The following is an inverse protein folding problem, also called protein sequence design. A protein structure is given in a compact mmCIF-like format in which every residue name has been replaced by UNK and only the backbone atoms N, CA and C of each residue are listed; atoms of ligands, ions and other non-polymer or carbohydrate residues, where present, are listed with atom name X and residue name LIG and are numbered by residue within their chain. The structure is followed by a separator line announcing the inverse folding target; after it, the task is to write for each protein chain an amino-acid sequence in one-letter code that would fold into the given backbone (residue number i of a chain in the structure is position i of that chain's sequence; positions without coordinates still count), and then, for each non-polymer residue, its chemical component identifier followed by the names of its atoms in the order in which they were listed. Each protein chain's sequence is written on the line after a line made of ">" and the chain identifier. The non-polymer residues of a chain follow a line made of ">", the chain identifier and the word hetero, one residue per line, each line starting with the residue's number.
data_IF_148726740154
#
_entry.id   IF_148726740154
#
_cell.length_a   1.000
_cell.length_b   1.000
_cell.length_c   1.000
_cell.angle_alpha   90.00
_cell.angle_beta   90.00
_cell.angle_gamma   90.00
#
_symmetry.space_group_name_H-M   'P 1'
#
loop_
_entity.id
_entity.type
_entity.pdbx_description
1 polymer ?
#
# COMPACT_ATOMS: atom_id res chain seq x y z
N UNK A 1 -29.39 -28.87 31.23
CA UNK A 1 -29.47 -26.86 31.68
C UNK A 1 -29.81 -25.84 31.10
N UNK A 2 -31.29 -25.46 30.95
CA UNK A 2 -31.55 -24.44 30.26
C UNK A 2 -30.75 -23.11 30.33
N UNK A 3 -30.57 -22.34 29.53
CA UNK A 3 -30.85 -20.94 29.86
C UNK A 3 -31.20 -20.27 28.33
N UNK A 4 -32.72 -19.82 28.52
CA UNK A 4 -33.38 -19.05 27.35
C UNK A 4 -32.82 -17.74 27.72
N UNK A 5 -32.83 -16.63 26.51
CA UNK A 5 -32.68 -15.28 26.17
C UNK A 5 -34.20 -15.21 25.60
N UNK A 6 -35.18 -14.36 25.94
CA UNK A 6 -36.37 -13.69 25.32
C UNK A 6 -36.28 -12.83 24.50
N UNK A 7 -37.10 -12.65 23.69
CA UNK A 7 -37.45 -11.64 22.25
C UNK A 7 -38.17 -10.18 23.60
N UNK A 8 -38.07 -9.00 23.41
CA UNK A 8 -39.16 -7.77 23.31
C UNK A 8 -38.76 -7.03 22.38
N UNK A 9 -40.19 -6.90 21.68
CA UNK A 9 -40.55 -5.28 21.22
C UNK A 9 -40.57 -4.32 22.13
N UNK A 10 -40.43 -3.38 20.44
CA UNK A 10 -41.98 -2.32 20.29
C UNK A 10 -41.19 -1.41 19.43
N UNK A 11 -42.43 -1.02 18.34
CA UNK A 11 -42.43 0.00 17.64
C UNK A 11 -43.31 1.13 17.93
N UNK A 12 -42.36 2.26 17.45
CA UNK A 12 -43.27 3.60 17.72
C UNK A 12 -42.88 4.64 15.84
N UNK A 13 -44.09 4.57 15.49
CA UNK A 13 -44.26 5.92 14.40
C UNK A 13 -43.98 7.58 15.05
N UNK A 14 -43.73 8.09 13.92
CA UNK A 14 -44.65 9.25 14.22
C UNK A 14 -43.62 10.22 12.63
N UNK A 15 -44.26 10.52 11.68
CA UNK A 15 -44.22 10.81 10.30
C UNK A 15 -44.34 12.93 10.33
N UNK A 16 -44.28 13.34 9.04
CA UNK A 16 -43.72 14.66 8.95
C UNK A 16 -44.33 15.72 8.76
N UNK A 17 -43.46 16.73 8.89
CA UNK A 17 -44.02 18.47 8.73
C UNK A 17 -43.05 19.20 8.37
N UNK A 18 -43.70 19.59 6.90
CA UNK A 18 -43.04 20.72 5.68
C UNK A 18 -42.44 22.16 5.92
N UNK A 19 -41.59 23.02 5.19
CA UNK A 19 -41.42 24.16 4.95
C UNK A 19 -42.78 24.84 4.73
N UNK A 20 -42.79 26.37 4.98
CA UNK A 20 -41.86 27.05 3.72
C UNK A 20 -41.43 28.69 4.01
N UNK A 21 -41.03 29.54 2.90
CA UNK A 21 -40.06 30.53 3.38
C UNK A 21 -41.51 31.54 3.53
N UNK A 22 -41.06 33.28 3.69
CA UNK A 22 -41.20 34.25 3.07
C UNK A 22 -40.66 35.32 4.21
N UNK A 23 -39.97 36.52 3.24
CA UNK A 23 -39.72 38.16 3.50
C UNK A 23 -40.37 38.71 4.39
N UNK A 24 -39.59 40.01 5.18
CA UNK A 24 -39.70 41.48 5.39
C UNK A 24 -38.74 42.14 6.05
N UNK A 25 -38.41 43.01 5.05
CA UNK A 25 -37.89 44.42 5.25
C UNK A 25 -38.45 45.33 5.85
N UNK A 26 -38.17 46.18 6.99
CA UNK A 26 -38.46 47.14 7.38
C UNK A 26 -36.96 48.11 8.38
N UNK A 27 -36.20 49.31 7.77
CA UNK A 27 -36.00 50.23 8.16
C UNK A 27 -36.28 51.03 9.71
N UNK A 28 -35.50 51.34 10.73
CA UNK A 28 -35.84 52.71 11.28
C UNK A 28 -34.56 53.09 11.73
N UNK A 29 -34.33 54.13 11.26
CA UNK A 29 -32.91 55.07 11.57
C UNK A 29 -32.61 55.47 13.69
N UNK A 30 -31.68 55.71 14.16
CA UNK A 30 -31.37 55.61 15.16
C UNK A 30 -31.55 56.80 15.73
N UNK A 31 -30.91 57.45 17.30
CA UNK A 31 -30.59 58.43 17.96
C UNK A 31 -29.13 58.08 18.11
N UNK A 32 -28.53 59.58 17.83
CA UNK A 32 -27.02 60.09 18.38
C UNK A 32 -26.68 59.85 19.59
N UNK A 33 -25.48 60.31 19.87
CA UNK A 33 -24.81 59.66 21.08
C UNK A 33 -23.47 59.46 20.58
N UNK A 34 -22.01 60.45 20.44
CA UNK A 34 -21.15 60.39 20.25
C UNK A 34 -20.28 60.70 21.51
N UNK A 35 -19.43 59.92 22.32
CA UNK A 35 -18.26 60.43 23.43
C UNK A 35 -16.83 59.48 22.17
N UNK A 36 -15.80 60.00 22.66
CA UNK A 36 -14.58 60.13 21.69
C UNK A 36 -14.11 59.04 21.40
N UNK A 37 -13.10 58.41 20.27
CA UNK A 37 -12.90 57.66 20.03
C UNK A 37 -11.37 58.23 20.26
N UNK A 38 -11.08 57.12 21.54
CA UNK A 38 -9.44 56.63 22.12
C UNK A 38 -9.03 55.93 19.97
N UNK A 39 -7.61 56.57 20.00
CA UNK A 39 -7.11 56.15 18.89
C UNK A 39 -6.64 54.71 18.40
N UNK A 40 -7.71 54.30 17.65
CA UNK A 40 -7.57 52.92 17.30
C UNK A 40 -6.72 52.50 15.91
N UNK A 41 -5.99 53.78 15.72
CA UNK A 41 -5.31 53.79 13.99
C UNK A 41 -3.86 52.64 14.21
N UNK A 42 -3.29 52.89 15.39
CA UNK A 42 -2.02 51.95 15.70
C UNK A 42 -2.61 50.24 15.60
N UNK A 43 -3.33 49.66 15.98
CA UNK A 43 -3.54 48.39 15.78
C UNK A 43 -4.00 47.99 14.69
N UNK A 44 -4.97 48.67 13.61
CA UNK A 44 -4.93 48.12 12.36
C UNK A 44 -3.99 48.14 11.70
N UNK A 45 -2.86 49.31 11.86
CA UNK A 45 -1.53 49.06 10.88
C UNK A 45 -0.89 47.96 11.15
N UNK A 46 -0.77 47.74 12.64
CA UNK A 46 0.39 46.31 12.96
C UNK A 46 -0.38 45.01 12.42
N UNK A 47 -2.02 45.00 12.09
CA UNK A 47 -2.33 43.65 12.01
C UNK A 47 -2.03 43.12 10.10
N UNK A 48 -2.18 45.04 9.55
CA UNK A 48 -2.01 45.28 8.03
C UNK A 48 -0.59 44.36 7.74
N UNK A 49 0.59 45.49 8.24
CA UNK A 49 1.68 45.25 8.43
C UNK A 49 2.10 43.77 8.89
N UNK A 50 1.29 43.01 9.57
CA UNK A 50 1.82 41.34 9.74
C UNK A 50 1.13 40.57 9.04
N UNK A 51 -0.07 40.82 8.47
CA UNK A 51 -0.39 40.37 7.37
C UNK A 51 0.62 40.76 6.03
N UNK A 52 0.78 41.34 5.63
CA UNK A 52 1.55 42.05 4.41
C UNK A 52 3.16 41.51 4.31
N UNK A 53 3.81 41.15 5.99
CA UNK A 53 4.83 40.46 6.22
C UNK A 53 4.72 39.08 6.11
N UNK A 54 3.37 38.43 6.53
CA UNK A 54 3.47 36.91 6.16
C UNK A 54 3.24 36.49 4.79
N UNK A 55 2.74 37.00 4.24
CA UNK A 55 2.36 37.13 2.55
C UNK A 55 3.82 36.97 1.89
N UNK A 56 4.29 38.32 1.82
CA UNK A 56 5.49 38.40 1.69
C UNK A 56 6.42 37.44 1.56
N UNK A 57 6.75 36.82 2.81
CA UNK A 57 7.74 35.96 3.37
C UNK A 57 7.46 34.42 2.69
N UNK A 58 6.02 34.34 2.47
CA UNK A 58 5.18 33.00 2.18
C UNK A 58 5.19 33.27 0.43
N UNK A 59 5.76 34.15 0.07
CA UNK A 59 5.90 34.16 -1.48
C UNK A 59 7.19 34.50 -1.98
N UNK A 60 8.34 35.08 -1.22
CA UNK A 60 9.50 35.28 -1.17
C UNK A 60 10.13 33.09 -0.99
N UNK A 61 8.91 32.58 0.07
CA UNK A 61 10.24 31.42 -0.26
C UNK A 61 9.27 30.51 -1.13
N UNK A 62 8.28 30.42 -1.59
CA UNK A 62 7.83 29.81 -3.08
C UNK A 62 8.67 30.51 -4.15
N UNK A 63 9.21 31.27 -4.40
CA UNK A 63 10.14 32.00 -6.04
C UNK A 63 11.47 31.55 -5.15
N UNK A 64 11.84 31.16 -3.80
CA UNK A 64 13.57 30.51 -3.70
C UNK A 64 13.32 29.21 -4.09
N UNK A 65 11.34 28.21 -3.43
CA UNK A 65 11.96 27.17 -3.43
C UNK A 65 11.54 26.50 -5.28
N UNK A 66 10.99 27.37 -6.18
CA UNK A 66 10.95 27.24 -7.48
C UNK A 66 12.02 27.24 -8.60
N UNK A 67 12.90 28.20 -7.84
CA UNK A 67 14.54 28.86 -8.22
C UNK A 67 15.20 27.38 -8.11
N UNK A 68 15.11 26.90 -6.77
CA UNK A 68 15.89 25.89 -6.18
C UNK A 68 14.94 24.78 -7.15
N UNK A 69 14.14 24.43 -7.33
CA UNK A 69 13.94 23.01 -7.66
C UNK A 69 14.03 23.15 -9.51
N UNK A 70 14.26 24.52 -10.38
CA UNK A 70 14.67 24.53 -11.56
C UNK A 70 16.33 24.08 -11.52
N UNK A 71 16.81 24.46 -10.63
CA UNK A 71 18.34 24.28 -10.34
C UNK A 71 18.21 22.91 -10.45
N UNK A 72 17.91 22.37 -9.86
CA UNK A 72 18.33 20.97 -9.65
C UNK A 72 17.50 19.92 -10.41
N UNK A 73 16.47 20.30 -10.74
CA UNK A 73 15.79 19.49 -11.93
C UNK A 73 16.72 18.77 -12.98
N UNK A 74 17.36 19.88 -13.36
CA UNK A 74 18.30 18.78 -14.67
C UNK A 74 19.18 17.76 -14.50
N UNK A 75 19.41 17.33 -12.85
CA UNK A 75 20.23 16.51 -12.09
C UNK A 75 19.46 15.65 -11.91
N UNK A 76 18.47 15.94 -11.26
CA UNK A 76 17.11 14.52 -10.87
C UNK A 76 16.43 13.93 -11.82
N UNK A 77 16.34 14.68 -13.39
CA UNK A 77 15.97 13.75 -14.56
C UNK A 77 17.37 12.78 -14.84
N UNK A 78 18.57 13.37 -14.60
CA UNK A 78 19.77 12.01 -14.93
C UNK A 78 19.58 10.92 -14.07
N UNK A 79 19.34 11.34 -13.00
CA UNK A 79 19.36 10.35 -11.57
C UNK A 79 17.98 9.35 -12.02
N UNK A 80 16.57 9.65 -12.35
CA UNK A 80 15.32 9.32 -13.18
C UNK A 80 15.84 8.19 -13.95
N UNK A 81 16.57 9.26 -15.50
CA UNK A 81 16.98 8.13 -16.62
C UNK A 81 17.90 7.34 -16.56
N UNK A 82 18.98 7.60 -15.49
CA UNK A 82 20.04 6.70 -14.94
C UNK A 82 19.45 5.17 -13.80
N UNK A 83 18.55 5.44 -13.33
CA UNK A 83 18.02 4.59 -12.35
C UNK A 83 16.63 3.54 -13.35
N UNK A 84 16.01 4.30 -14.28
CA UNK A 84 15.09 3.83 -15.32
C UNK A 84 15.54 2.35 -16.53
N UNK A 85 17.09 3.07 -16.48
CA UNK A 85 17.74 2.39 -17.43
C UNK A 85 18.46 1.25 -16.88
N UNK A 86 18.82 1.19 -15.46
CA UNK A 86 19.52 0.05 -14.36
C UNK A 86 18.88 -0.29 -13.83
N UNK A 87 17.28 -0.74 -13.87
CA UNK A 87 16.67 -1.65 -13.10
C UNK A 87 17.04 -2.74 -12.03
N UNK A 88 16.82 -2.94 -10.98
CA UNK A 88 17.55 -4.02 -10.02
C UNK A 88 15.71 -4.46 -9.34
N UNK A 89 16.15 -5.84 -9.31
CA UNK A 89 14.64 -6.38 -8.96
C UNK A 89 14.63 -6.45 -6.95
N UNK A 90 13.90 -6.81 -6.63
CA UNK A 90 13.52 -6.89 -5.01
C UNK A 90 14.38 -7.64 -4.41
N UNK A 91 14.65 -7.11 -3.16
CA UNK A 91 16.33 -7.47 -3.01
C UNK A 91 17.89 -7.08 -3.55
N UNK A 92 17.63 -7.12 -4.98
CA UNK A 92 19.13 -7.48 -5.37
C UNK A 92 19.27 -5.79 -5.84
N UNK A 93 18.56 -4.45 -5.20
CA UNK A 93 18.79 -3.28 -5.46
C UNK A 93 20.35 -2.60 -5.15
N UNK A 94 20.92 -3.42 -5.04
CA UNK A 94 22.33 -3.33 -4.95
C UNK A 94 23.42 -1.92 -5.49
N UNK A 95 22.96 -1.38 -6.71
CA UNK A 95 23.83 -0.62 -7.39
C UNK A 95 23.12 0.95 -6.87
N UNK A 96 21.17 1.11 -7.00
CA UNK A 96 19.98 1.73 -6.60
C UNK A 96 20.54 2.01 -5.13
N UNK A 97 20.54 1.46 -4.05
CA UNK A 97 20.95 1.61 -2.85
C UNK A 97 22.35 2.00 -2.53
N UNK A 98 23.38 1.72 -3.56
CA UNK A 98 24.57 2.54 -3.03
C UNK A 98 24.51 3.59 -3.85
N UNK A 99 23.81 3.75 -4.99
CA UNK A 99 23.91 5.39 -6.15
C UNK A 99 23.09 6.19 -4.92
N UNK A 100 21.67 5.94 -4.16
CA UNK A 100 20.88 6.77 -3.67
C UNK A 100 22.21 6.86 -1.88
N UNK A 101 22.43 6.28 -1.43
CA UNK A 101 23.86 6.19 -0.76
C UNK A 101 24.34 7.57 -0.87
N UNK A 102 25.31 7.19 -1.81
CA UNK A 102 25.97 8.65 -2.04
C UNK A 102 25.43 9.07 -2.08
N UNK A 103 24.64 10.06 -2.78
CA UNK A 103 23.64 11.33 -2.95
C UNK A 103 23.56 11.70 -1.25
N UNK A 104 22.89 10.79 -0.49
CA UNK A 104 22.57 11.10 0.96
C UNK A 104 23.69 11.74 1.75
N UNK A 105 24.63 11.10 1.77
CA UNK A 105 26.35 11.14 2.21
C UNK A 105 27.07 12.48 2.21
N UNK A 106 26.93 13.03 0.59
CA UNK A 106 27.13 14.42 0.23
C UNK A 106 25.90 15.33 0.51
N UNK A 107 24.61 15.06 0.72
CA UNK A 107 23.92 16.04 1.38
C UNK A 107 24.10 16.24 2.95
N UNK A 108 24.83 15.19 3.79
CA UNK A 108 25.42 15.02 5.38
C UNK A 108 24.24 14.12 6.16
N UNK A 109 23.96 13.30 5.60
CA UNK A 109 22.95 12.48 6.21
C UNK A 109 23.70 11.12 6.72
N UNK A 110 23.67 10.61 7.96
CA UNK A 110 23.97 9.55 8.91
C UNK A 110 23.42 8.61 8.06
N UNK A 111 24.00 8.02 6.82
CA UNK A 111 23.59 6.78 6.05
C UNK A 111 23.66 5.27 6.53
N UNK A 112 23.12 4.35 6.54
CA UNK A 112 23.30 3.22 6.86
C UNK A 112 22.45 2.05 5.85
N UNK A 113 23.17 1.21 4.95
CA UNK A 113 22.73 0.57 3.89
C UNK A 113 22.24 -0.44 4.01
N UNK A 114 21.66 -2.00 4.26
CA UNK A 114 21.66 -3.53 4.09
C UNK A 114 20.38 -3.35 5.53
N UNK A 115 19.87 -2.32 6.10
CA UNK A 115 19.23 -2.53 7.61
C UNK A 115 17.94 -3.72 7.44
N UNK A 116 17.96 -4.31 7.81
CA UNK A 116 17.49 -5.32 7.77
C UNK A 116 16.74 -6.30 6.17
N UNK A 117 16.93 -5.67 5.46
CA UNK A 117 16.84 -5.94 4.01
C UNK A 117 18.18 -5.67 3.40
N UNK A 118 18.86 -6.14 2.97
CA UNK A 118 19.85 -6.63 2.22
C UNK A 118 20.72 -5.15 1.22
N UNK A 119 19.77 -4.29 0.81
CA UNK A 119 19.40 -3.12 -0.30
C UNK A 119 19.06 -1.94 0.37
N UNK A 120 18.13 -2.04 1.40
CA UNK A 120 17.55 -1.06 2.10
C UNK A 120 18.23 0.15 2.87
N UNK A 121 17.92 1.43 2.80
CA UNK A 121 18.66 2.50 2.70
C UNK A 121 18.38 3.46 3.90
N UNK A 122 18.89 3.85 5.07
CA UNK A 122 18.11 4.76 5.97
C UNK A 122 19.14 5.50 6.09
N UNK A 123 18.48 7.51 6.06
CA UNK A 123 19.47 8.18 6.41
C UNK A 123 18.68 9.23 7.25
N UNK A 124 19.67 9.28 8.31
CA UNK A 124 19.28 10.64 9.09
C UNK A 124 20.07 11.83 9.00
N UNK A 125 19.60 12.55 8.99
CA UNK A 125 20.17 14.10 9.18
C UNK A 125 18.90 14.80 9.97
N UNK A 126 19.69 15.61 10.87
CA UNK A 126 19.21 16.44 12.13
C UNK A 126 19.66 17.98 11.84
N UNK A 127 18.56 18.82 12.37
CA UNK A 127 18.63 20.33 12.19
C UNK A 127 17.88 21.18 13.67
N UNK A 128 18.62 20.82 14.11
CA UNK A 128 17.64 21.06 16.03
C UNK A 128 16.85 20.31 16.33
N UNK A 129 16.49 20.80 17.61
CA UNK A 129 15.05 20.27 18.49
C UNK A 129 13.93 20.44 17.21
N UNK A 130 13.10 19.47 17.29
CA UNK A 130 12.06 19.42 16.62
C UNK A 130 11.86 18.01 16.39
N UNK A 131 10.34 18.23 15.45
CA UNK A 131 10.02 17.06 15.08
C UNK A 131 10.42 16.03 13.77
N UNK A 132 10.31 14.58 14.07
CA UNK A 132 10.94 13.76 12.80
C UNK A 132 9.32 13.54 12.22
N UNK A 133 10.11 13.73 10.81
CA UNK A 133 9.41 13.72 9.23
C UNK A 133 10.40 12.85 8.58
N UNK A 134 9.33 11.66 8.37
CA UNK A 134 10.34 10.52 7.46
C UNK A 134 9.64 10.70 6.14
N UNK A 135 10.21 10.20 4.87
CA UNK A 135 9.99 10.11 3.67
C UNK A 135 10.02 9.16 2.97
N UNK A 136 9.42 8.44 2.66
CA UNK A 136 9.79 6.66 1.99
C UNK A 136 9.64 6.93 0.53
N UNK A 137 10.68 5.89 -0.04
CA UNK A 137 10.42 5.34 -1.09
C UNK A 137 10.98 3.87 -1.21
N UNK A 138 10.33 3.33 -2.58
CA UNK A 138 10.61 1.85 -2.67
C UNK A 138 11.79 2.01 -3.95
N UNK A 139 12.48 1.31 -3.84
CA UNK A 139 14.24 0.50 -4.67
C UNK A 139 14.07 0.16 -5.85
N UNK A 140 12.82 -1.57 -6.03
CA UNK A 140 12.81 -2.25 -6.83
C UNK A 140 11.80 -2.45 -7.86
N UNK A 141 12.03 -3.02 -8.97
CA UNK A 141 11.72 -2.99 -10.14
C UNK A 141 11.15 -4.41 -10.00
N UNK A 142 10.13 -4.37 -11.74
CA UNK A 142 9.51 -5.32 -12.27
C UNK A 142 10.18 -6.70 -13.27
N UNK A 143 10.32 -7.63 -13.20
CA UNK A 143 10.59 -8.63 -14.29
C UNK A 143 9.78 -9.36 -15.38
N UNK A 144 10.03 -7.74 -16.25
CA UNK A 144 9.37 -7.56 -17.31
C UNK A 144 10.44 -6.98 -18.51
N UNK A 145 9.80 -6.74 -19.95
CA UNK A 145 10.41 -6.20 -21.07
C UNK A 145 9.90 -4.87 -21.11
N UNK A 146 11.02 -3.58 -20.72
CA UNK A 146 10.35 -2.59 -21.74
C UNK A 146 9.65 -2.46 -22.61
N UNK A 147 8.85 -1.75 -23.63
CA UNK A 147 8.34 -1.75 -24.47
C UNK A 147 8.07 -0.31 -25.09
N UNK A 148 8.47 0.76 -24.10
CA UNK A 148 8.23 2.24 -24.38
C UNK A 148 8.80 2.55 -25.91
N UNK A 149 9.97 2.50 -25.93
CA UNK A 149 10.79 3.15 -27.05
C UNK A 149 11.79 4.16 -26.67
N UNK A 150 11.45 4.47 -25.51
CA UNK A 150 12.07 5.87 -24.85
C UNK A 150 13.71 5.50 -24.81
N UNK A 151 14.35 6.52 -24.98
CA UNK A 151 15.87 6.47 -25.12
C UNK A 151 16.58 5.74 -23.84
N UNK A 152 16.11 5.89 -22.61
CA UNK A 152 16.76 5.13 -21.27
C UNK A 152 15.91 3.88 -20.81
N UNK A 153 15.44 3.50 -22.53
CA UNK A 153 14.39 2.13 -21.85
C UNK A 153 15.10 0.78 -21.74
N UNK A 154 15.22 0.36 -20.30
CA UNK A 154 15.95 -0.92 -19.97
C UNK A 154 15.65 -1.89 -20.65
N UNK A 155 16.88 -2.42 -20.96
CA UNK A 155 17.65 -3.42 -21.68
C UNK A 155 17.86 -4.44 -20.91
N UNK A 156 18.17 -4.47 -19.27
CA UNK A 156 18.84 -5.19 -18.55
C UNK A 156 18.19 -6.35 -18.17
N UNK A 157 19.20 -7.72 -18.11
CA UNK A 157 18.25 -8.79 -17.92
C UNK A 157 18.80 -9.36 -16.71
N UNK A 158 18.62 -10.10 -16.04
CA UNK A 158 19.16 -10.85 -14.96
C UNK A 158 18.55 -12.65 -14.52
N UNK A 159 19.31 -12.92 -14.16
CA UNK A 159 18.52 -14.79 -13.80
C UNK A 159 17.43 -14.88 -13.33
N UNK A 160 16.36 -15.13 -14.18
CA UNK A 160 15.66 -15.70 -13.64
C UNK A 160 14.90 -16.20 -12.17
N UNK A 161 15.53 -16.73 -11.24
CA UNK A 161 15.56 -17.57 -9.96
C UNK A 161 15.86 -16.04 -9.32
N UNK A 162 15.87 -14.69 -9.63
CA UNK A 162 16.34 -13.60 -8.70
C UNK A 162 14.63 -13.27 -8.08
N UNK A 163 13.48 -13.40 -9.31
CA UNK A 163 12.42 -13.59 -9.17
C UNK A 163 11.51 -14.82 -8.02
N UNK A 164 11.16 -14.10 -6.99
CA UNK A 164 10.47 -15.41 -7.04
C UNK A 164 9.81 -16.60 -7.41
N UNK A 165 9.60 -17.69 -7.02
CA UNK A 165 9.06 -18.44 -7.18
C UNK A 165 9.71 -18.99 -9.00
N UNK A 166 10.97 -18.50 -9.27
CA UNK A 166 10.97 -19.22 -10.40
C UNK A 166 12.32 -20.06 -10.23
N UNK A 167 12.66 -21.21 -10.61
CA UNK A 167 13.67 -22.50 -10.20
C UNK A 167 14.33 -22.72 -11.45
N UNK A 168 14.36 -21.95 -12.76
CA UNK A 168 15.40 -22.65 -14.29
C UNK A 168 16.77 -21.51 -13.91
N UNK A 169 17.41 -22.15 -13.33
CA UNK A 169 18.97 -21.62 -13.19
C UNK A 169 19.41 -21.07 -14.78
N UNK A 170 19.02 -21.64 -15.90
CA UNK A 170 19.66 -20.75 -17.16
C UNK A 170 18.53 -19.85 -17.43
N UNK A 171 17.27 -19.85 -16.84
CA UNK A 171 16.64 -18.93 -17.89
C UNK A 171 17.00 -17.14 -17.32
N UNK A 172 16.82 -16.20 -18.49
CA UNK A 172 16.81 -14.54 -17.48
C UNK A 172 15.66 -13.94 -18.37
N UNK A 173 15.14 -13.27 -17.07
CA UNK A 173 14.16 -12.11 -17.49
C UNK A 173 14.69 -10.39 -17.84
N UNK A 174 13.94 -9.87 -18.07
CA UNK A 174 14.10 -8.43 -18.72
C UNK A 174 13.62 -7.64 -16.96
N UNK A 175 14.25 -6.73 -16.75
CA UNK A 175 13.81 -6.14 -15.97
C UNK A 175 13.41 -4.18 -16.24
N UNK A 176 13.09 -3.94 -15.59
CA UNK A 176 12.01 -2.62 -16.12
C UNK A 176 11.13 -1.72 -14.80
N UNK A 177 11.06 -0.26 -14.56
CA UNK A 177 10.63 0.19 -13.55
C UNK A 177 9.15 0.90 -14.46
N UNK A 178 8.41 0.11 -14.51
CA UNK A 178 6.78 -0.29 -14.91
C UNK A 178 5.57 0.39 -13.61
N UNK A 179 6.49 0.38 -12.48
CA UNK A 179 5.69 1.24 -11.56
C UNK A 179 5.70 2.09 -10.99
N UNK A 180 7.01 2.93 -11.53
CA UNK A 180 7.38 4.92 -11.42
C UNK A 180 7.90 4.51 -10.25
N UNK A 181 8.92 3.35 -9.74
CA UNK A 181 9.69 3.73 -8.01
C UNK A 181 10.92 4.19 -8.70
N UNK A 182 11.28 4.67 -9.99
CA UNK A 182 12.52 5.73 -10.29
C UNK A 182 12.05 6.81 -10.36
N UNK A 183 10.68 7.27 -10.62
CA UNK A 183 10.37 8.71 -10.27
C UNK A 183 10.18 9.14 -8.81
N UNK A 184 9.83 8.02 -8.16
CA UNK A 184 9.60 8.74 -6.64
C UNK A 184 10.84 8.50 -5.80
N UNK A 185 12.70 7.60 -6.55
CA UNK A 185 13.66 7.80 -6.02
C UNK A 185 14.08 9.23 -6.66
N UNK A 186 14.05 9.30 -7.56
CA UNK A 186 14.43 11.25 -7.58
C UNK A 186 13.56 11.88 -6.93
N UNK A 187 12.42 12.38 -6.98
CA UNK A 187 11.37 12.87 -6.50
C UNK A 187 12.05 13.03 -4.57
N UNK A 188 12.38 12.02 -4.13
CA UNK A 188 12.76 11.94 -3.16
C UNK A 188 13.89 11.72 -2.63
N UNK A 189 15.01 11.89 -2.90
CA UNK A 189 16.16 12.93 -3.79
C UNK A 189 16.39 14.26 -4.00
N UNK A 190 15.12 15.02 -4.92
CA UNK A 190 15.18 16.10 -5.10
C UNK A 190 14.62 16.93 -3.10
N UNK A 191 13.67 16.19 -2.95
CA UNK A 191 12.81 16.54 -1.96
C UNK A 191 13.86 16.63 -0.65
N UNK A 192 14.97 15.71 -0.52
CA UNK A 192 16.21 15.54 0.50
C UNK A 192 17.06 17.10 -0.12
N UNK A 193 17.41 17.05 -1.21
CA UNK A 193 18.39 18.35 -1.49
C UNK A 193 17.55 19.49 -1.02
N UNK A 194 16.60 19.75 -1.44
CA UNK A 194 15.96 21.16 -1.29
C UNK A 194 15.64 21.18 0.68
N UNK A 195 15.27 20.27 0.95
CA UNK A 195 15.36 20.30 2.53
C UNK A 195 16.36 20.71 3.25
N UNK A 196 17.74 20.26 2.74
CA UNK A 196 18.90 20.72 3.19
C UNK A 196 19.44 22.07 2.49
N UNK A 197 19.08 22.41 1.21
CA UNK A 197 19.54 23.34 0.70
C UNK A 197 18.63 24.77 1.94
N UNK A 198 17.20 24.36 2.56
CA UNK A 198 16.50 25.62 2.62
C UNK A 198 16.48 24.96 4.42
N UNK A 199 17.38 24.31 5.29
CA UNK A 199 17.72 23.70 6.42
C UNK A 199 17.39 25.70 7.91
N UNK A 200 17.73 26.36 6.86
CA UNK A 200 17.32 27.67 7.79
C UNK A 200 15.78 28.26 7.82
N UNK A 201 14.64 27.14 6.89
CA UNK A 201 13.13 27.35 7.53
C UNK A 201 12.69 26.65 8.67
N UNK A 202 13.55 25.40 8.57
CA UNK A 202 12.61 24.08 9.68
C UNK A 202 13.44 23.80 11.05
N UNK A 203 13.09 23.38 11.68
CA UNK A 203 13.92 22.46 12.91
C UNK A 203 13.23 20.97 12.79
N UNK A 204 13.87 20.16 13.40
CA UNK A 204 13.96 19.03 13.72
C UNK A 204 14.89 17.73 12.68
N UNK A 205 14.00 16.88 12.90
CA UNK A 205 14.59 15.74 12.05
C UNK A 205 14.57 15.04 10.82
N UNK A 206 15.30 14.54 9.82
CA UNK A 206 14.47 13.91 8.77
C UNK A 206 14.78 12.58 8.58
N UNK A 207 14.04 11.30 8.33
CA UNK A 207 14.50 10.27 8.45
C UNK A 207 13.87 9.74 6.80
N UNK A 208 15.15 9.64 6.08
CA UNK A 208 15.32 9.31 4.83
C UNK A 208 15.02 7.84 4.51
N UNK A 209 13.72 7.35 3.97
CA UNK A 209 13.70 5.24 3.90
C UNK A 209 13.91 5.15 2.54
N UNK A 210 14.54 4.79 2.20
CA UNK A 210 14.81 3.58 0.62
C UNK A 210 14.77 2.00 1.37
N UNK A 211 13.32 1.44 0.97
CA UNK A 211 12.72 0.07 0.93
C UNK A 211 13.14 -0.60 -0.44
N UNK A 212 13.08 -1.48 -0.23
CA UNK A 212 13.65 -3.04 -1.27
C UNK A 212 12.26 -3.42 -1.21
N UNK A 213 12.21 -4.20 -2.57
CA UNK A 213 11.05 -4.97 -2.44
C UNK A 213 9.80 -5.34 -2.16
N UNK A 214 9.24 -3.84 -2.38
CA UNK A 214 7.80 -3.33 -2.19
C UNK A 214 6.97 -4.49 -3.11
N UNK A 215 7.19 -4.58 -4.96
CA UNK A 215 6.62 -5.18 -5.37
C UNK A 215 6.14 -6.95 -4.90
N UNK A 216 6.99 -7.39 -4.10
CA UNK A 216 7.12 -8.79 -3.88
C UNK A 216 6.23 -8.83 -1.96
N UNK A 217 6.39 -7.45 -1.21
CA UNK A 217 5.26 -7.47 -0.59
C UNK A 217 6.74 -7.50 1.04
N UNK A 218 7.87 -7.84 0.58
CA UNK A 218 8.79 -7.89 1.54
C UNK A 218 9.73 -7.20 2.02
N UNK A 219 10.01 -5.65 1.75
CA UNK A 219 10.76 -4.80 1.71
C UNK A 219 10.87 -3.95 3.53
N UNK A 220 9.54 -3.45 4.02
CA UNK A 220 8.96 -2.78 5.47
C UNK A 220 9.41 -3.92 6.19
N UNK A 221 8.76 -4.96 5.62
CA UNK A 221 8.14 -6.25 6.88
C UNK A 221 9.53 -6.41 7.20
N UNK A 222 10.46 -6.34 6.46
CA UNK A 222 11.86 -6.95 6.37
C UNK A 222 12.98 -5.57 7.55
N UNK A 223 12.38 -4.80 7.21
CA UNK A 223 12.64 -3.70 7.72
C UNK A 223 12.23 -3.32 9.26
N UNK A 224 11.01 -3.28 9.79
CA UNK A 224 10.29 -3.24 10.74
C UNK A 224 10.26 -4.26 11.82
N UNK A 225 10.81 -5.92 11.56
CA UNK A 225 11.48 -7.06 12.29
C UNK A 225 12.73 -6.36 12.53
N UNK A 226 13.50 -6.33 11.74
CA UNK A 226 14.88 -5.85 12.13
C UNK A 226 14.85 -4.31 13.26
N UNK A 227 13.86 -3.97 13.72
CA UNK A 227 13.58 -2.91 14.47
C UNK A 227 13.91 -1.27 13.85
N UNK A 228 13.18 -0.93 13.18
CA UNK A 228 13.55 -0.01 12.35
C UNK A 228 13.11 1.74 13.23
N UNK A 229 12.11 1.35 13.77
CA UNK A 229 12.21 2.46 15.30
C UNK A 229 12.57 2.50 16.15
N UNK A 230 12.91 1.27 16.40
CA UNK A 230 13.82 1.06 17.26
C UNK A 230 15.55 1.58 17.19
N UNK A 231 16.28 1.50 16.61
CA UNK A 231 17.19 1.88 16.03
C UNK A 231 17.29 3.36 15.66
N UNK A 232 16.50 3.88 14.69
CA UNK A 232 16.30 5.10 14.36
C UNK A 232 15.14 5.69 14.71
N UNK A 233 14.98 7.05 14.88
CA UNK A 233 14.37 8.01 15.32
C UNK A 233 12.96 7.69 14.76
N UNK A 234 11.57 7.61 15.64
CA UNK A 234 10.51 7.59 15.20
C UNK A 234 9.71 8.66 14.97
N UNK A 235 8.92 8.30 13.65
CA UNK A 235 8.76 9.57 13.03
C UNK A 235 7.31 10.14 13.24
N UNK A 236 7.47 11.37 14.15
CA UNK A 236 5.63 11.62 14.03
C UNK A 236 4.85 11.56 12.60
N UNK A 237 5.57 12.02 11.73
CA UNK A 237 4.83 12.00 10.53
C UNK A 237 5.53 10.99 9.71
N UNK A 238 4.86 10.37 8.85
CA UNK A 238 5.55 9.66 7.67
C UNK A 238 4.90 10.03 5.85
N UNK A 239 5.56 10.41 5.14
CA UNK A 239 5.15 10.68 3.75
C UNK A 239 5.81 9.41 2.47
N UNK A 240 4.96 8.88 1.87
CA UNK A 240 5.31 8.23 0.64
C UNK A 240 4.32 8.75 -0.39
N UNK A 241 4.81 8.64 -1.81
CA UNK A 241 3.65 9.13 -2.85
C UNK A 241 4.16 8.08 -3.83
N UNK A 242 2.89 7.76 -4.88
CA UNK A 242 3.12 7.17 -5.56
C UNK A 242 2.63 7.47 -7.14
N UNK A 243 3.08 7.29 -8.29
CA UNK A 243 3.12 7.56 -9.32
C UNK A 243 1.69 7.31 -10.23
N UNK A 244 1.24 7.58 -11.14
CA UNK A 244 0.08 6.99 -11.73
C UNK A 244 -0.15 7.16 -13.13
N UNK A 245 -1.05 6.78 -13.70
CA UNK A 245 -1.35 7.12 -15.15
C UNK A 245 -2.64 8.11 -14.98
N UNK A 246 -2.58 8.72 -14.36
CA UNK A 246 -3.57 10.19 -14.72
C UNK A 246 -2.80 11.14 -14.95
N UNK A 247 -3.38 12.47 -15.09
CA UNK A 247 -2.51 13.25 -16.09
C UNK A 247 -1.92 13.94 -14.92
N UNK A 248 -0.72 14.57 -15.41
CA UNK A 248 0.06 15.16 -14.80
C UNK A 248 -0.12 16.62 -13.78
N UNK A 249 0.34 17.05 -13.29
CA UNK A 249 0.22 18.45 -12.05
C UNK A 249 -1.00 18.03 -11.07
N UNK A 250 -1.26 17.10 -11.04
CA UNK A 250 -2.34 16.36 -10.13
C UNK A 250 -1.73 15.94 -9.00
N UNK A 251 -2.00 16.18 -7.39
CA UNK A 251 -1.70 15.30 -6.67
C UNK A 251 -3.24 15.61 -5.81
N UNK A 252 -3.70 13.58 -5.62
CA UNK A 252 -4.68 12.91 -5.24
C UNK A 252 -4.45 12.39 -3.81
N UNK A 253 -5.19 13.59 -2.54
CA UNK A 253 -4.83 12.87 -1.37
C UNK A 253 -5.95 12.91 -1.36
N UNK A 254 -5.90 11.62 -0.09
CA UNK A 254 -7.59 11.01 0.53
C UNK A 254 -7.47 10.74 2.19
N UNK A 255 -8.23 11.25 2.95
CA UNK A 255 -8.56 10.91 3.81
C UNK A 255 -8.79 9.26 4.37
N UNK A 256 -8.31 8.53 5.37
CA UNK A 256 -8.63 7.26 5.27
C UNK A 256 -7.73 5.87 4.27
N UNK A 257 -8.40 5.05 4.47
CA UNK A 257 -7.47 3.91 3.23
C UNK A 257 -7.61 4.24 1.77
N UNK A 258 -6.48 4.63 1.22
CA UNK A 258 -6.42 5.29 0.07
C UNK A 258 -6.16 3.92 -1.01
N UNK A 259 -5.44 2.73 -0.56
CA UNK A 259 -5.53 0.89 -1.37
C UNK A 259 -6.47 0.17 -0.71
N UNK A 260 -6.56 -0.72 -1.21
CA UNK A 260 -7.14 -2.33 -0.92
C UNK A 260 -5.85 -2.61 -0.62
N UNK A 261 -5.94 -2.75 0.67
CA UNK A 261 -4.99 -4.08 1.15
C UNK A 261 -5.21 -5.51 0.14
N UNK A 262 -4.14 -6.34 0.27
CA UNK A 262 -4.08 -7.67 -0.98
C UNK A 262 -3.20 -8.76 0.20
N UNK A 263 -3.95 -9.42 0.40
CA UNK A 263 -3.29 -10.83 0.41
C UNK A 263 -3.35 -11.83 -0.50
N UNK A 264 -2.62 -13.04 -0.27
CA UNK A 264 -2.31 -13.94 -1.39
C UNK A 264 -2.27 -15.11 -0.54
N UNK A 265 -2.90 -16.09 -1.23
CA UNK A 265 -3.11 -17.34 -0.29
C UNK A 265 -2.93 -18.58 -1.29
N UNK A 266 -2.06 -19.51 -1.41
CA UNK A 266 -1.83 -20.99 -1.65
C UNK A 266 -2.79 -21.60 -0.64
N UNK A 267 -3.73 -22.79 -1.49
CA UNK A 267 -4.94 -23.34 -1.15
C UNK A 267 -4.48 -25.14 -2.00
N UNK A 268 -4.44 -26.01 -0.64
CA UNK A 268 -4.06 -27.15 -1.20
C UNK A 268 -5.43 -28.02 -0.46
N UNK A 269 -6.17 -28.77 -1.33
CA UNK A 269 -7.39 -29.88 -1.01
C UNK A 269 -6.40 -31.32 -1.59
N UNK A 270 -6.29 -32.11 -0.17
CA UNK A 270 -5.70 -32.90 -0.28
C UNK A 270 -6.68 -33.72 -0.03
N UNK A 271 -6.55 -35.01 -1.46
CA UNK A 271 -7.87 -35.88 -1.63
C UNK A 271 -7.23 -37.31 -1.17
N UNK A 272 -7.43 -38.30 -2.23
CA UNK A 272 -7.12 -39.51 -2.48
C UNK A 272 -7.44 -40.10 -3.97
N UNK A 273 -6.90 -40.70 -4.64
CA UNK A 273 -6.79 -40.30 -6.08
C UNK A 273 -6.97 -41.88 -6.35
N UNK A 274 -7.57 -42.02 -7.27
CA UNK A 274 -8.08 -43.90 -7.78
C UNK A 274 -8.23 -43.41 -9.00
N UNK A 275 -8.38 -44.56 -9.77
CA UNK A 275 -9.03 -44.85 -11.27
C UNK A 275 -10.18 -44.35 -11.25
N UNK A 276 -10.59 -43.63 -12.46
CA UNK A 276 -11.50 -42.50 -12.78
C UNK A 276 -13.24 -43.07 -12.90
N UNK A 277 -13.31 -45.03 -13.30
CA UNK A 277 -13.86 -45.44 -13.28
C UNK A 277 -14.74 -46.38 -11.90
N UNK A 278 -13.25 -46.14 -10.74
CA UNK A 278 -13.49 -46.17 -9.89
C UNK A 278 -14.15 -45.35 -7.95
N UNK A 279 -14.41 -44.02 -8.55
CA UNK A 279 -14.91 -43.27 -7.54
C UNK A 279 -15.03 -43.34 -5.98
N UNK A 280 -15.76 -44.28 -5.94
CA UNK A 280 -16.17 -44.69 -4.56
C UNK A 280 -14.79 -44.90 -3.89
N UNK A 281 -13.63 -45.06 -4.59
CA UNK A 281 -12.41 -45.45 -3.49
C UNK A 281 -11.72 -43.87 -3.55
N UNK A 282 -12.35 -42.87 -3.87
CA UNK A 282 -11.30 -41.86 -3.67
C UNK A 282 -12.20 -41.15 -2.50
N UNK A 283 -10.96 -39.50 -2.83
CA UNK A 283 -11.64 -38.26 -2.34
C UNK A 283 -11.02 -37.72 -3.18
N UNK A 284 -12.46 -37.15 -4.09
CA UNK A 284 -11.98 -36.40 -5.23
C UNK A 284 -11.43 -34.59 -4.54
N UNK A 285 -10.77 -34.46 -4.97
CA UNK A 285 -10.23 -32.83 -4.33
C UNK A 285 -10.14 -31.79 -5.65
N UNK A 286 -10.56 -32.50 -6.89
CA UNK A 286 -11.35 -31.38 -8.10
C UNK A 286 -12.70 -30.79 -7.77
N UNK A 287 -13.41 -32.18 -7.27
CA UNK A 287 -14.38 -31.82 -7.01
C UNK A 287 -14.56 -31.05 -5.43
N UNK A 288 -14.22 -30.88 -4.70
CA UNK A 288 -13.60 -29.79 -3.25
C UNK A 288 -13.73 -28.77 -4.15
N UNK A 289 -12.55 -28.47 -4.51
CA UNK A 289 -11.79 -26.92 -5.17
C UNK A 289 -12.51 -26.05 -5.76
N UNK A 290 -13.93 -27.00 -6.87
CA UNK A 290 -14.61 -26.80 -7.58
C UNK A 290 -15.83 -25.97 -6.70
N UNK A 291 -16.26 -26.75 -5.75
CA UNK A 291 -17.27 -26.32 -4.96
C UNK A 291 -16.77 -25.31 -4.25
N UNK A 292 -15.11 -25.07 -3.91
CA UNK A 292 -14.97 -24.14 -2.90
C UNK A 292 -14.57 -23.02 -3.85
N UNK A 293 -14.60 -22.80 -5.39
CA UNK A 293 -14.27 -21.68 -5.94
C UNK A 293 -16.33 -21.68 -6.39
N UNK A 294 -17.21 -21.91 -6.00
CA UNK A 294 -18.42 -21.53 -6.37
C UNK A 294 -18.79 -20.65 -5.03
N UNK A 295 -18.70 -21.68 -4.02
CA UNK A 295 -18.89 -21.46 -2.42
C UNK A 295 -18.62 -19.73 -1.87
N UNK A 296 -17.07 -19.42 -2.14
CA UNK A 296 -16.46 -18.21 -1.87
C UNK A 296 -16.71 -17.70 -2.42
N UNK A 297 -17.32 -17.38 -3.06
CA UNK A 297 -17.78 -16.38 -4.09
C UNK A 297 -19.31 -15.97 -3.44
N UNK A 298 -19.78 -16.67 -2.71
CA UNK A 298 -21.01 -16.25 -1.80
C UNK A 298 -20.76 -15.18 -1.03
N UNK A 299 -19.53 -15.40 -0.30
CA UNK A 299 -18.89 -14.55 0.86
C UNK A 299 -18.95 -12.94 0.42
N UNK A 300 -18.41 -12.78 -1.21
CA UNK A 300 -18.29 -11.28 -1.53
C UNK A 300 -19.92 -10.94 -1.87
N UNK A 301 -20.40 -11.76 -2.47
CA UNK A 301 -21.89 -11.26 -3.13
C UNK A 301 -23.18 -11.34 -1.75
N UNK A 302 -23.12 -12.21 -0.87
CA UNK A 302 -24.09 -12.15 0.47
C UNK A 302 -23.73 -11.70 1.61
N UNK A 303 -22.36 -12.30 2.31
CA UNK A 303 -21.84 -11.84 3.32
C UNK A 303 -21.34 -10.11 3.48
N UNK A 304 -20.36 -9.94 2.78
CA UNK A 304 -19.89 -8.35 2.47
C UNK A 304 -20.98 -7.53 2.75
N UNK A 305 -20.64 -5.89 3.46
CA UNK A 305 -21.37 -4.92 3.32
C UNK A 305 -21.57 -4.61 1.69
N UNK A 306 -22.55 -4.81 0.75
CA UNK A 306 -22.14 -4.15 -0.99
C UNK A 306 -21.78 -2.68 -0.93
N UNK A 307 -21.79 -1.98 -0.08
CA UNK A 307 -20.93 -0.55 0.32
C UNK A 307 -19.51 -0.62 0.25
N UNK A 308 -19.19 -1.63 0.70
CA UNK A 308 -17.57 -1.81 1.19
C UNK A 308 -17.22 -2.85 0.37
N UNK A 309 -15.70 -2.10 -0.09
CA UNK A 309 -15.16 -2.87 -1.94
C UNK A 309 -14.64 -4.13 -1.27
N UNK A 310 -14.16 -5.30 -1.55
CA UNK A 310 -14.12 -6.29 -1.08
C UNK A 310 -14.39 -7.72 -2.51
N UNK A 311 -12.93 -8.12 -2.87
CA UNK A 311 -12.59 -9.00 -3.44
C UNK A 311 -11.77 -10.80 -3.17
N UNK A 312 -12.42 -11.41 -3.88
CA UNK A 312 -11.43 -12.70 -3.22
C UNK A 312 -11.10 -13.48 -5.18
N UNK A 313 -10.61 -13.37 -5.08
CA UNK A 313 -10.23 -13.68 -7.00
C UNK A 313 -9.66 -15.00 -6.87
N UNK A 314 -10.34 -16.52 -7.78
CA UNK A 314 -9.21 -17.72 -7.83
C UNK A 314 -8.43 -17.77 -9.02
N UNK A 315 -6.57 -16.84 -8.96
CA UNK A 315 -6.21 -16.99 -10.31
C UNK A 315 -5.42 -18.14 -10.65
N UNK A 316 -5.47 -19.25 -9.85
CA UNK A 316 -5.22 -20.24 -10.01
C UNK A 316 -5.74 -21.74 -10.02
N UNK A 317 -6.39 -22.90 -10.53
CA UNK A 317 -6.43 -24.07 -10.43
C UNK A 317 -5.69 -25.24 -10.88
N UNK A 318 -4.86 -26.04 -10.32
CA UNK A 318 -4.27 -27.09 -10.26
C UNK A 318 -4.18 -28.11 -10.09
N UNK A 319 -5.23 -29.47 -10.97
CA UNK A 319 -5.13 -30.95 -10.66
C UNK A 319 -5.14 -31.56 -11.45
N UNK A 320 -4.27 -33.05 -11.40
CA UNK A 320 -4.06 -33.95 -12.18
C UNK A 320 -3.35 -34.07 -13.41
N UNK A 321 -2.92 -35.22 -13.69
CA UNK A 321 -2.07 -35.02 -15.29
C UNK A 321 -3.03 -35.66 -16.29
N UNK A 322 -3.99 -36.57 -15.80
CA UNK A 322 -4.57 -37.66 -16.74
C UNK A 322 -6.15 -36.95 -16.79
N UNK A 323 -6.96 -37.65 -17.71
CA UNK A 323 -8.45 -37.59 -17.51
C UNK A 323 -8.81 -38.90 -17.25
N UNK A 324 -8.91 -40.23 -17.05
CA UNK A 324 -9.00 -41.33 -16.43
C UNK A 324 -8.29 -41.38 -15.29
N UNK A 325 -8.07 -40.32 -14.36
CA UNK A 325 -7.27 -41.16 -12.77
C UNK A 325 -7.93 -39.15 -12.16
N UNK A 326 -8.57 -39.97 -10.87
CA UNK A 326 -8.74 -38.89 -10.07
C UNK A 326 -7.69 -38.68 -9.01
N UNK A 327 -7.18 -37.69 -9.01
CA UNK A 327 -5.68 -36.79 -8.03
C UNK A 327 -5.35 -37.10 -6.65
N UNK A 328 -4.53 -37.06 -6.21
CA UNK A 328 -4.35 -36.98 -4.73
C UNK A 328 -4.58 -35.35 -4.13
N UNK A 329 -4.70 -34.91 -4.96
CA UNK A 329 -4.47 -33.25 -4.45
C UNK A 329 -5.05 -32.22 -5.96
N UNK A 330 -5.82 -30.91 -5.65
CA UNK A 330 -6.09 -30.07 -6.04
C UNK A 330 -5.04 -28.81 -5.42
N UNK A 331 -4.71 -27.81 -6.28
CA UNK A 331 -4.01 -26.77 -6.12
C UNK A 331 -4.47 -25.32 -6.58
N UNK A 332 -4.86 -24.75 -5.43
CA UNK A 332 -5.32 -22.94 -5.97
C UNK A 332 -4.56 -22.25 -5.79
N UNK A 333 -4.39 -20.71 -6.24
CA UNK A 333 -3.64 -19.82 -5.88
C UNK A 333 -4.97 -18.59 -6.07
N UNK A 334 -5.05 -17.92 -4.78
CA UNK A 334 -5.82 -16.91 -5.00
C UNK A 334 -5.28 -15.49 -4.23
N UNK A 335 -6.22 -14.12 -4.74
CA UNK A 335 -5.58 -12.80 -4.23
C UNK A 335 -6.98 -12.56 -3.14
N UNK A 336 -7.34 -11.84 -2.47
CA UNK A 336 -8.25 -10.95 -1.66
C UNK A 336 -7.50 -9.76 -1.78
N UNK A 337 -9.06 -8.90 -1.68
CA UNK A 337 -8.62 -7.27 -1.53
C UNK A 337 -9.60 -7.34 -0.94
N UNK A 338 -9.50 -5.61 0.19
CA UNK A 338 -10.06 -5.34 1.45
C UNK A 338 -9.72 -3.34 1.20
N UNK A 339 -10.78 -2.90 2.13
CA UNK A 339 -10.40 -2.07 2.16
C UNK A 339 -10.33 -0.94 3.88
N UNK A 340 -11.07 -2.09 4.70
CA UNK A 340 -10.92 -2.14 6.03
C UNK A 340 -10.84 -3.18 6.71
N UNK A 341 -9.89 -3.14 8.03
CA UNK A 341 -9.45 -4.52 8.84
C UNK A 341 -10.75 -4.98 8.83
N UNK A 342 -12.11 -4.80 9.03
CA UNK A 342 -13.43 -5.43 9.31
C UNK A 342 -13.81 -6.43 8.36
N UNK A 343 -13.85 -5.75 7.28
CA UNK A 343 -13.95 -6.29 5.56
C UNK A 343 -12.80 -7.59 5.62
N UNK A 344 -11.46 -7.11 5.77
CA UNK A 344 -10.66 -8.22 5.72
C UNK A 344 -10.29 -9.52 6.85
N UNK A 345 -11.08 -9.06 8.07
CA UNK A 345 -11.39 -10.02 8.81
C UNK A 345 -12.15 -10.94 8.50
N UNK A 346 -13.42 -10.40 8.12
CA UNK A 346 -14.70 -11.42 7.02
C UNK A 346 -14.07 -12.43 6.04
N UNK A 347 -13.42 -11.32 5.10
CA UNK A 347 -13.02 -12.32 4.06
C UNK A 347 -11.86 -13.61 4.71
N UNK A 348 -11.11 -12.95 5.30
CA UNK A 348 -10.30 -14.17 6.06
C UNK A 348 -10.82 -15.29 6.78
N UNK A 349 -11.97 -14.85 7.68
CA UNK A 349 -12.81 -16.06 8.27
C UNK A 349 -13.29 -16.70 7.76
N UNK A 350 -14.18 -15.88 6.43
CA UNK A 350 -14.86 -16.86 5.80
C UNK A 350 -14.16 -17.97 4.42
N UNK A 351 -13.23 -17.52 3.98
CA UNK A 351 -12.36 -17.94 3.41
C UNK A 351 -11.84 -19.47 4.38
N UNK A 352 -11.29 -19.37 5.33
CA UNK A 352 -10.97 -20.56 6.00
C UNK A 352 -12.59 -21.49 6.46
N UNK A 353 -13.38 -20.78 6.62
CA UNK A 353 -14.64 -21.87 6.88
C UNK A 353 -15.07 -22.37 6.06
N UNK A 354 -15.18 -21.96 4.91
CA UNK A 354 -15.72 -22.30 3.45
C UNK A 354 -14.69 -23.46 2.82
N UNK A 355 -13.72 -23.10 2.82
CA UNK A 355 -12.48 -24.15 3.01
C UNK A 355 -12.53 -25.15 3.60
N UNK A 356 -12.72 -25.18 5.13
CA UNK A 356 -13.17 -26.72 5.78
C UNK A 356 -14.12 -26.98 5.76
N UNK A 357 -15.31 -26.43 5.21
CA UNK A 357 -16.56 -26.73 5.36
C UNK A 357 -16.78 -27.71 4.06
N UNK A 358 -15.80 -27.15 2.86
CA UNK A 358 -15.66 -27.93 2.01
C UNK A 358 -15.15 -29.06 1.23
N UNK A 359 -14.03 -29.39 2.26
CA UNK A 359 -13.25 -30.79 2.85
C UNK A 359 -13.49 -31.48 3.37
N UNK A 360 -14.51 -30.82 4.79
CA UNK A 360 -15.30 -31.81 5.26
C UNK A 360 -16.88 -32.39 5.09
N UNK A 361 -17.40 -31.59 3.72
CA UNK A 361 -18.76 -32.11 3.25
C UNK A 361 -18.75 -33.36 3.27
N UNK A 362 -20.02 -33.85 3.58
CA UNK A 362 -20.30 -35.12 4.10
C UNK A 362 -20.28 -36.02 3.41
N UNK A 363 -19.83 -35.91 2.04
CA UNK A 363 -19.51 -37.46 0.95
C UNK A 363 -19.08 -38.52 0.74
N UNK A 364 -19.17 -38.67 2.35
CA UNK A 364 -18.15 -39.97 2.78
C UNK A 364 -19.38 -41.06 3.74
N UNK A 365 -19.32 -42.13 2.91
CA UNK A 365 -20.76 -42.85 3.71
C UNK A 365 -19.84 -43.61 4.71
N UNK A 366 -18.83 -43.83 4.71
CA UNK A 366 -17.57 -44.43 5.80
C UNK A 366 -16.81 -43.45 6.78
N UNK A 367 -17.42 -43.67 7.87
CA UNK A 367 -16.60 -42.68 9.25
C UNK A 367 -15.11 -42.94 9.68
N UNK A 368 -14.73 -44.08 9.03
CA UNK A 368 -13.50 -44.78 9.34
C UNK A 368 -12.23 -43.97 8.73
N UNK A 369 -12.01 -43.09 7.61
CA UNK A 369 -10.87 -43.09 7.30
C UNK A 369 -10.78 -41.58 7.91
N UNK A 370 -9.18 -41.43 8.81
CA UNK A 370 -8.92 -39.80 9.04
C UNK A 370 -9.00 -38.54 8.77
N UNK A 371 -9.58 -37.82 9.26
CA UNK A 371 -9.70 -36.04 9.17
C UNK A 371 -8.44 -35.74 8.76
N UNK A 372 -8.44 -35.39 6.53
CA UNK A 372 -7.02 -34.63 6.29
C UNK A 372 -7.43 -33.43 6.11
N UNK A 373 -7.70 -32.66 7.30
CA UNK A 373 -7.53 -31.10 7.28
C UNK A 373 -7.09 -30.72 5.74
N UNK A 374 -8.03 -29.30 5.21
CA UNK A 374 -7.30 -28.42 4.47
C UNK A 374 -6.63 -28.16 5.16
N UNK A 375 -5.08 -27.99 5.06
CA UNK A 375 -3.72 -27.76 5.29
C UNK A 375 -3.68 -26.02 4.99
N UNK A 376 -4.32 -25.14 5.20
CA UNK A 376 -4.36 -23.97 5.33
C UNK A 376 -2.84 -23.73 6.37
N UNK A 377 -1.98 -23.97 5.42
CA UNK A 377 -0.82 -23.46 6.14
C UNK A 377 -0.89 -21.89 6.53
N UNK A 378 -0.23 -21.05 7.60
CA UNK A 378 -0.54 -19.81 7.55
C UNK A 378 0.20 -19.70 6.00
N UNK A 379 -0.78 -18.35 5.11
CA UNK A 379 0.13 -18.13 3.97
C UNK A 379 1.36 -17.49 4.90
N UNK A 380 2.68 -17.61 4.49
CA UNK A 380 2.93 -16.02 4.60
C UNK A 380 2.04 -15.17 4.05
N UNK A 381 1.60 -14.31 5.33
CA UNK A 381 0.82 -12.87 5.06
C UNK A 381 1.63 -12.48 4.76
N UNK A 382 2.02 -12.16 3.44
CA UNK A 382 3.38 -11.02 2.87
C UNK A 382 1.63 -9.94 2.95
N UNK A 383 2.12 -9.12 3.92
CA UNK A 383 1.27 -7.92 4.69
C UNK A 383 2.47 -7.07 3.86
N UNK A 384 1.75 -6.78 2.37
CA UNK A 384 2.04 -5.44 1.46
C UNK A 384 1.62 -4.37 1.89
#
# INVERSE_FOLDING_TARGET
>A
MEKKWHRSSSVRENAPVSAPAHHGSANRRPPDGREPNEDVTGEHDRFDAVLQLSAGTAYAASARLDRLIDQKYPELEKVYKELHANPELGFHETRTAKRLAAELEKLGFEVTVGFGAGTALVGVFRNGDGPTIMLRTELDALPMEEKTGLDCASRVQVPATQWPGNTDETAKVFVAHSCGHDIHMASWLGAAQLLVEMKDNWHGTLLLVGEPAEEIGGGATAMLKAGLFEKFPKPDFGFAMHVNGDPAGKITVKDGAFSGNSDTFDLTFKGRGAHGSAPHLSIDPIVQGARFVTDIQAVVSREKDPRGPGVITVGSFQAGPAGNIIPDQAKLKLTMRSTTPETRKLLLEAMQRVAKTTAQSPWRRNRNCCASAAALWPARTRQS
#
